data_IF_564343782297
#
_entry.id   IF_564343782297
#
_cell.length_a   1.000
_cell.length_b   1.000
_cell.length_c   1.000
_cell.angle_alpha   90.00
_cell.angle_beta   90.00
_cell.angle_gamma   90.00
#
_symmetry.space_group_name_H-M   'P 1'
#
loop_
_entity.id
_entity.type
_entity.pdbx_description
1 polymer ?
#
# COMPACT_ATOMS: atom_id res chain seq x y z
N UNK A 1 11.19 -17.57 16.63
CA UNK A 1 9.83 -17.26 15.61
C UNK A 1 9.45 -15.65 15.89
N UNK A 2 10.42 -14.74 15.66
CA UNK A 2 10.60 -13.20 15.81
C UNK A 2 9.04 -12.82 14.87
N UNK A 3 8.01 -12.06 15.73
CA UNK A 3 6.46 -11.58 15.31
C UNK A 3 7.17 -10.05 14.28
N UNK A 4 7.21 -10.20 12.71
CA UNK A 4 6.82 -9.32 12.14
C UNK A 4 6.32 -8.37 12.20
N UNK A 5 6.37 -7.08 12.16
CA UNK A 5 5.12 -6.09 12.81
C UNK A 5 4.14 -5.88 10.95
N UNK A 6 4.53 -6.36 10.09
CA UNK A 6 3.34 -6.06 8.55
C UNK A 6 3.72 -7.73 8.27
N UNK A 7 2.83 -8.44 9.26
CA UNK A 7 3.04 -9.60 8.42
C UNK A 7 2.60 -10.25 6.85
N UNK A 8 1.63 -9.43 6.40
CA UNK A 8 1.58 -9.58 5.04
C UNK A 8 2.42 -9.08 4.23
N UNK A 9 2.62 -8.08 4.31
CA UNK A 9 4.14 -7.25 3.52
C UNK A 9 5.19 -8.27 3.07
N UNK A 10 5.24 -8.95 4.57
CA UNK A 10 7.16 -9.98 4.28
C UNK A 10 6.38 -11.24 3.73
N UNK A 11 5.22 -11.18 4.02
CA UNK A 11 5.00 -12.89 3.25
C UNK A 11 4.64 -12.08 1.79
N UNK A 12 4.27 -11.25 1.06
CA UNK A 12 4.07 -10.74 -0.38
C UNK A 12 5.35 -10.60 -0.66
N UNK A 13 6.55 -10.33 -0.08
CA UNK A 13 7.97 -9.98 -0.44
C UNK A 13 8.12 -11.08 -0.37
N UNK A 14 8.24 -12.36 0.52
CA UNK A 14 9.17 -13.23 0.30
C UNK A 14 8.58 -14.29 -0.77
N UNK A 15 7.16 -14.05 -1.53
CA UNK A 15 6.37 -14.97 -2.57
C UNK A 15 7.33 -14.22 -4.15
N UNK A 16 7.09 -12.84 -4.01
CA UNK A 16 7.83 -11.71 -5.11
C UNK A 16 9.48 -12.61 -5.29
N UNK A 17 10.14 -12.51 -4.40
CA UNK A 17 11.58 -13.23 -4.90
C UNK A 17 11.75 -14.49 -4.88
N UNK A 18 10.81 -15.43 -4.98
CA UNK A 18 10.61 -16.60 -5.40
C UNK A 18 10.19 -17.32 -6.52
N UNK A 19 9.09 -16.52 -6.78
CA UNK A 19 8.74 -16.35 -8.36
C UNK A 19 9.52 -16.02 -9.57
N UNK A 20 10.20 -16.46 -9.67
CA UNK A 20 11.18 -16.31 -11.06
C UNK A 20 10.12 -17.47 -12.75
N UNK A 21 9.72 -16.00 -13.00
CA UNK A 21 9.18 -16.78 -14.34
C UNK A 21 7.82 -16.94 -14.23
N UNK A 22 6.82 -17.13 -13.39
CA UNK A 22 5.72 -17.31 -13.01
C UNK A 22 4.72 -15.65 -13.21
N UNK A 23 4.07 -16.27 -14.36
CA UNK A 23 2.91 -15.09 -14.00
C UNK A 23 2.20 -14.51 -12.80
N UNK A 24 1.65 -13.76 -12.85
CA UNK A 24 0.62 -12.62 -11.82
C UNK A 24 -0.45 -13.70 -11.40
N UNK A 25 -0.59 -14.85 -10.57
CA UNK A 25 -1.24 -15.82 -10.13
C UNK A 25 -3.38 -14.80 -10.03
N UNK A 26 -3.22 -13.94 -10.18
CA UNK A 26 -3.76 -12.98 -10.19
C UNK A 26 -4.51 -12.56 -11.58
N UNK A 27 -3.47 -12.70 -12.59
CA UNK A 27 -3.88 -11.89 -13.83
C UNK A 27 -4.73 -13.01 -14.86
N UNK A 28 -5.05 -14.12 -14.45
CA UNK A 28 -6.05 -15.23 -14.57
C UNK A 28 -7.03 -15.35 -13.24
N UNK A 29 -8.00 -15.08 -13.33
CA UNK A 29 -9.03 -14.94 -12.04
C UNK A 29 -9.37 -16.09 -11.96
N UNK A 30 -8.86 -16.86 -11.23
CA UNK A 30 -9.07 -18.28 -10.33
C UNK A 30 -8.62 -18.65 -8.81
N UNK A 31 -8.12 -17.79 -8.83
CA UNK A 31 -6.99 -17.75 -6.83
C UNK A 31 -7.36 -16.93 -6.28
N UNK A 32 -7.92 -16.69 -5.50
CA UNK A 32 -8.82 -15.78 -4.23
C UNK A 32 -7.44 -14.99 -3.15
N UNK A 33 -6.70 -16.24 -2.84
CA UNK A 33 -5.50 -15.82 -2.19
C UNK A 33 -4.08 -17.35 -3.21
N UNK A 34 -2.67 -16.33 -2.15
CA UNK A 34 -1.51 -16.98 -2.81
C UNK A 34 -1.59 -18.58 -1.90
N UNK A 35 -2.53 -18.50 -0.94
CA UNK A 35 -2.30 -19.80 -0.02
C UNK A 35 -3.31 -20.71 -0.89
N UNK A 36 -4.12 -20.74 -1.56
CA UNK A 36 -4.84 -21.47 -2.39
C UNK A 36 -4.42 -21.58 -3.94
N UNK A 37 -3.61 -20.64 -4.53
CA UNK A 37 -2.09 -21.11 -5.93
C UNK A 37 -1.15 -22.21 -4.58
N UNK A 38 -0.83 -21.85 -3.78
CA UNK A 38 0.12 -23.09 -3.53
C UNK A 38 -0.36 -24.62 -3.62
N UNK A 39 -1.55 -24.98 -3.16
CA UNK A 39 -2.35 -26.12 -3.05
C UNK A 39 -3.03 -26.41 -4.51
N UNK A 40 -3.05 -26.55 -5.53
CA UNK A 40 -2.50 -25.92 -7.12
C UNK A 40 -1.69 -27.02 -7.62
N UNK A 41 -1.66 -28.09 -8.34
CA UNK A 41 -0.48 -28.55 -9.00
C UNK A 41 -0.03 -27.58 -10.17
N UNK A 42 1.27 -27.48 -10.39
CA UNK A 42 1.76 -26.33 -11.25
C UNK A 42 0.65 -25.85 -12.53
N UNK A 43 0.47 -24.89 -12.09
CA UNK A 43 -0.74 -24.29 -13.67
C UNK A 43 0.46 -23.94 -14.58
N UNK A 44 -0.23 -24.89 -15.74
CA UNK A 44 0.34 -24.79 -16.89
C UNK A 44 0.62 -23.18 -17.52
N UNK A 45 1.97 -22.79 -17.85
CA UNK A 45 2.27 -21.66 -18.36
C UNK A 45 1.34 -20.56 -19.76
N UNK A 46 0.34 -19.96 -19.63
CA UNK A 46 -0.44 -18.75 -20.92
C UNK A 46 0.90 -18.07 -20.98
N UNK A 47 1.41 -18.11 -22.30
CA UNK A 47 2.81 -17.26 -22.12
C UNK A 47 1.69 -15.99 -23.12
N UNK A 48 1.99 -15.07 -22.22
CA UNK A 48 1.86 -13.60 -22.36
C UNK A 48 3.02 -12.97 -22.13
N UNK A 49 4.61 -12.96 -22.79
CA UNK A 49 5.58 -12.04 -22.09
C UNK A 49 4.90 -11.06 -21.57
N UNK A 50 4.97 -10.69 -20.18
CA UNK A 50 5.03 -9.66 -19.97
C UNK A 50 6.69 -8.49 -19.57
N UNK A 51 6.82 -7.05 -19.90
CA UNK A 51 8.02 -7.11 -19.83
C UNK A 51 9.04 -7.39 -19.05
N UNK A 52 10.37 -7.53 -19.14
CA UNK A 52 11.28 -8.56 -18.95
C UNK A 52 11.38 -8.66 -17.40
N UNK A 53 10.27 -9.32 -16.81
CA UNK A 53 10.26 -9.92 -15.45
C UNK A 53 11.46 -9.78 -14.28
N UNK A 54 12.76 -9.73 -14.89
CA UNK A 54 14.46 -9.95 -13.87
C UNK A 54 14.98 -8.71 -14.19
N UNK A 55 14.58 -7.74 -14.74
CA UNK A 55 14.94 -6.37 -14.22
C UNK A 55 14.40 -5.44 -13.08
N UNK A 56 14.66 -5.87 -11.97
CA UNK A 56 14.32 -5.32 -10.31
C UNK A 56 15.37 -5.65 -9.62
N UNK A 57 15.56 -4.82 -8.60
CA UNK A 57 16.74 -4.65 -7.35
C UNK A 57 16.14 -5.31 -5.93
N UNK A 58 15.00 -4.66 -6.24
CA UNK A 58 14.07 -4.56 -4.99
C UNK A 58 12.76 -4.87 -5.05
N UNK A 59 12.00 -5.67 -3.91
CA UNK A 59 10.79 -6.04 -4.28
C UNK A 59 10.04 -5.21 -2.76
N UNK A 60 8.92 -4.42 -2.98
CA UNK A 60 8.49 -3.48 -2.20
C UNK A 60 6.74 -4.54 -1.63
N UNK A 61 6.82 -4.18 -0.57
CA UNK A 61 5.12 -4.59 -0.61
C UNK A 61 4.21 -3.50 0.56
N UNK A 62 3.01 -3.33 0.24
CA UNK A 62 2.35 -2.32 0.91
C UNK A 62 1.38 -3.15 1.48
N UNK A 63 1.01 -3.05 2.86
CA UNK A 63 -0.22 -3.46 3.65
C UNK A 63 -1.02 -2.48 3.91
N UNK A 64 -2.17 -2.34 2.90
CA UNK A 64 -2.90 -0.99 2.89
C UNK A 64 -4.30 -1.72 3.52
N UNK A 65 -4.16 -1.48 5.42
CA UNK A 65 -5.10 -1.93 6.36
C UNK A 65 -6.19 -0.96 6.75
N UNK A 66 -7.28 -1.31 7.33
CA UNK A 66 -8.54 -0.74 7.79
C UNK A 66 -8.04 0.57 8.62
N UNK A 67 -7.28 0.29 9.57
CA UNK A 67 -7.30 1.29 10.74
C UNK A 67 -5.62 1.74 10.88
N UNK A 68 -4.57 0.89 10.17
CA UNK A 68 -3.17 1.00 9.80
C UNK A 68 -2.40 0.34 8.65
N UNK A 69 -1.34 1.38 8.29
CA UNK A 69 -1.07 1.04 6.55
C UNK A 69 0.67 0.78 6.83
N UNK A 70 1.16 0.30 6.16
CA UNK A 70 2.55 0.15 6.45
C UNK A 70 3.19 -0.36 5.07
N UNK A 71 4.49 -0.65 4.94
CA UNK A 71 4.83 -0.88 4.43
C UNK A 71 6.13 -1.58 4.35
N UNK A 72 6.99 -2.08 3.50
CA UNK A 72 8.31 -3.17 4.09
C UNK A 72 9.14 -3.28 2.90
N UNK A 73 10.49 -3.54 2.39
CA UNK A 73 11.36 -3.60 1.25
C UNK A 73 12.64 -4.60 1.63
N UNK A 74 12.82 -5.40 1.12
CA UNK A 74 13.80 -5.99 0.50
C UNK A 74 14.72 -6.35 -0.45
N UNK A 75 15.80 -5.75 -0.80
CA UNK A 75 16.96 -6.22 -2.25
C UNK A 75 17.01 -7.12 -2.56
N UNK A 76 16.97 -7.74 -3.51
CA UNK A 76 17.46 -9.45 -3.68
C UNK A 76 18.71 -9.80 -3.52
N UNK A 77 19.52 -8.58 -2.66
CA UNK A 77 21.65 -8.87 -2.15
C UNK A 77 21.04 -9.27 -0.97
N UNK A 78 20.21 -8.46 0.07
CA UNK A 78 20.20 -9.04 0.69
C UNK A 78 19.07 -10.44 1.70
N UNK A 79 17.88 -10.09 0.63
CA UNK A 79 17.10 -11.36 0.67
C UNK A 79 17.77 -12.70 0.22
N UNK A 80 18.94 -13.01 -0.50
CA UNK A 80 19.82 -13.53 -0.83
C UNK A 80 20.69 -14.44 0.68
N UNK A 81 21.38 -13.06 1.23
CA UNK A 81 22.24 -13.62 1.89
C UNK A 81 21.71 -13.79 3.40
N UNK A 82 20.37 -13.36 3.80
CA UNK A 82 19.45 -13.37 4.89
C UNK A 82 17.94 -13.30 4.50
N UNK A 83 17.03 -14.33 4.03
CA UNK A 83 15.43 -14.06 3.73
C UNK A 83 15.10 -13.14 4.71
N UNK A 84 15.24 -13.51 6.35
CA UNK A 84 14.73 -12.65 7.34
C UNK A 84 15.17 -11.28 7.09
N UNK A 85 15.82 -10.61 6.01
CA UNK A 85 16.69 -9.48 6.28
C UNK A 85 15.48 -8.27 5.25
N UNK A 86 13.95 -7.76 6.08
CA UNK A 86 12.95 -7.15 5.63
C UNK A 86 12.97 -5.77 5.97
N UNK A 87 13.32 -4.67 5.25
CA UNK A 87 13.04 -3.68 6.23
C UNK A 87 12.01 -3.12 5.93
N UNK A 88 11.19 -2.49 7.22
CA UNK A 88 10.07 -1.54 7.12
C UNK A 88 9.94 0.01 6.84
N UNK A 89 9.38 0.62 6.49
CA UNK A 89 9.25 2.13 6.65
C UNK A 89 9.12 2.19 7.95
N UNK A 90 9.93 3.22 8.10
CA UNK A 90 9.88 3.52 9.56
C UNK A 90 10.13 5.10 9.61
N UNK A 91 9.78 6.26 10.96
CA UNK A 91 9.69 7.44 10.96
C UNK A 91 8.73 7.96 10.00
N UNK A 92 7.48 7.84 10.37
CA UNK A 92 6.20 8.17 9.76
C UNK A 92 5.90 9.96 9.83
N UNK A 93 6.36 10.29 10.95
CA UNK A 93 5.82 11.73 11.10
C UNK A 93 7.38 12.39 11.62
N UNK A 94 7.91 13.49 10.98
CA UNK A 94 8.96 14.32 11.47
C UNK A 94 8.56 14.76 12.94
N UNK A 95 7.52 15.07 12.91
CA UNK A 95 6.98 16.36 14.52
C UNK A 95 6.92 15.49 15.46
N UNK A 96 6.43 14.35 15.67
CA UNK A 96 6.01 13.57 16.28
C UNK A 96 7.16 12.58 17.03
N UNK A 97 8.20 12.75 17.73
CA UNK A 97 9.50 11.63 18.11
C UNK A 97 8.35 10.45 18.83
N UNK A 98 6.87 10.24 18.99
CA UNK A 98 6.97 9.10 19.70
C UNK A 98 6.40 8.14 18.54
N UNK A 99 6.14 8.41 17.33
CA UNK A 99 6.21 7.89 15.91
C UNK A 99 7.13 7.13 15.70
N UNK A 100 8.44 7.61 15.66
CA UNK A 100 9.53 7.63 14.82
C UNK A 100 9.55 5.86 14.80
N UNK A 101 9.51 5.31 15.67
CA UNK A 101 10.07 3.90 15.85
C UNK A 101 8.38 3.05 15.46
N UNK A 102 7.10 3.65 15.22
CA UNK A 102 6.42 2.65 14.34
C UNK A 102 6.75 2.20 12.95
N UNK A 103 6.29 1.42 13.08
CA UNK A 103 6.44 0.65 11.33
C UNK A 103 5.09 0.75 10.44
N UNK A 104 4.32 1.28 11.25
CA UNK A 104 2.61 1.67 11.47
C UNK A 104 2.47 3.26 11.35
N UNK A 105 1.40 3.45 9.69
CA UNK A 105 0.88 4.52 10.21
C UNK A 105 -0.49 4.55 9.93
N UNK A 106 -1.64 5.53 10.59
CA UNK A 106 -3.05 5.62 10.70
C UNK A 106 -3.42 5.56 8.78
N UNK A 107 -4.48 4.78 8.67
CA UNK A 107 -4.90 5.01 7.40
C UNK A 107 -5.96 5.88 7.31
N UNK A 108 -5.30 7.11 7.28
CA UNK A 108 -6.36 8.37 7.05
C UNK A 108 -5.85 9.21 5.67
N UNK A 109 -6.80 10.39 5.54
CA UNK A 109 -6.12 11.25 4.31
C UNK A 109 -6.79 12.65 4.61
N UNK A 110 -5.70 13.53 4.90
CA UNK A 110 -5.69 15.23 4.71
C UNK A 110 -6.02 15.62 3.83
N UNK A 111 -7.32 16.29 2.98
CA UNK A 111 -7.16 17.09 1.51
C UNK A 111 -7.54 18.70 1.83
N UNK A 112 -6.72 19.66 1.23
CA UNK A 112 -7.67 20.68 1.55
C UNK A 112 -8.00 20.68 -0.05
N UNK A 113 -9.36 21.51 0.14
CA UNK A 113 -10.05 21.74 -0.77
C UNK A 113 -9.62 22.62 -2.35
N UNK A 114 -8.73 23.57 -2.03
CA UNK A 114 -7.97 24.14 -3.25
C UNK A 114 -6.70 23.34 -3.70
N UNK A 115 -6.09 23.08 -2.65
CA UNK A 115 -4.75 22.18 -3.19
C UNK A 115 -4.41 20.47 -3.18
N UNK A 116 -5.79 20.32 -3.17
CA UNK A 116 -5.56 18.59 -2.91
C UNK A 116 -5.31 17.70 -1.82
N UNK A 117 -4.22 16.84 -2.13
CA UNK A 117 -3.47 15.63 -1.27
C UNK A 117 -2.61 16.85 -0.20
N UNK A 118 -2.97 16.82 0.80
CA UNK A 118 -2.67 17.98 1.88
C UNK A 118 -1.37 16.40 2.93
N UNK A 119 -1.58 15.78 3.58
CA UNK A 119 -1.11 14.71 4.05
C UNK A 119 -1.25 13.34 4.16
N UNK A 120 -0.81 12.51 4.77
CA UNK A 120 -1.68 10.66 4.71
C UNK A 120 -1.50 10.26 6.47
N UNK A 121 -2.03 9.63 6.66
CA UNK A 121 -1.61 8.83 8.45
C UNK A 121 -0.80 9.41 9.18
N UNK A 122 -0.41 9.37 10.22
CA UNK A 122 -0.12 10.16 11.54
C UNK A 122 0.05 11.72 11.15
N UNK A 123 0.70 12.06 10.29
CA UNK A 123 1.05 13.60 9.86
C UNK A 123 -0.38 14.19 9.95
N UNK A 124 -1.25 13.21 9.14
CA UNK A 124 -3.05 13.52 8.35
C UNK A 124 -3.42 14.18 9.74
N UNK A 125 -3.35 13.13 10.35
CA UNK A 125 -3.84 13.12 11.83
C UNK A 125 -3.52 14.30 13.05
N UNK A 126 -2.18 14.24 12.90
CA UNK A 126 -1.77 15.79 13.42
C UNK A 126 -2.24 16.98 13.18
N UNK A 127 -2.42 17.07 11.57
CA UNK A 127 -2.40 18.65 11.03
C UNK A 127 -3.89 18.44 11.53
N UNK A 128 -4.83 17.40 11.15
CA UNK A 128 -6.34 17.96 11.33
C UNK A 128 -6.39 18.41 12.53
N UNK A 129 -6.04 17.44 13.77
CA UNK A 129 -5.99 17.86 15.49
C UNK A 129 -5.60 19.23 15.85
N UNK A 130 -4.98 19.51 15.32
CA UNK A 130 -3.83 21.27 15.32
C UNK A 130 -4.51 22.61 14.46
N UNK A 131 -5.59 21.78 13.38
CA UNK A 131 -6.70 22.84 12.78
C UNK A 131 -7.46 23.58 13.73
N UNK A 132 -7.90 24.63 13.49
CA UNK A 132 -8.89 25.75 14.22
C UNK A 132 -10.18 25.24 13.59
N UNK A 133 -11.21 25.16 13.86
CA UNK A 133 -12.71 25.19 13.71
C UNK A 133 -13.21 26.05 12.53
N UNK A 134 -12.62 27.51 11.74
CA UNK A 134 -12.32 27.82 10.76
C UNK A 134 -11.54 27.73 9.92
N UNK A 135 -10.54 27.10 10.14
CA UNK A 135 -9.63 26.43 9.18
C UNK A 135 -9.88 25.04 8.64
N UNK A 136 -10.70 24.36 9.90
CA UNK A 136 -11.77 23.12 9.02
C UNK A 136 -12.60 23.21 8.29
N UNK A 137 -12.92 24.60 7.86
CA UNK A 137 -13.74 24.49 6.17
C UNK A 137 -12.88 24.19 5.28
N UNK A 138 -11.90 24.33 5.46
CA UNK A 138 -11.08 24.30 3.98
C UNK A 138 -10.31 22.94 3.57
N UNK A 139 -10.43 22.05 4.79
CA UNK A 139 -9.95 20.67 4.42
C UNK A 139 -11.11 19.91 4.79
N UNK A 140 -11.38 18.54 4.29
CA UNK A 140 -11.78 17.27 4.25
C UNK A 140 -10.78 16.42 4.84
N UNK A 141 -11.37 15.83 6.00
CA UNK A 141 -10.32 14.78 6.41
C UNK A 141 -11.28 13.43 6.54
N UNK A 142 -10.96 12.19 6.25
CA UNK A 142 -11.06 10.71 6.04
C UNK A 142 -9.86 10.13 6.14
N UNK A 143 -11.16 9.29 7.46
CA UNK A 143 -10.53 7.92 8.24
C UNK A 143 -11.23 7.23 8.73
N UNK A 144 -10.77 6.15 8.84
CA UNK A 144 -11.12 4.45 8.44
C UNK A 144 -11.96 4.39 7.48
N UNK A 145 -11.83 4.67 5.94
CA UNK A 145 -12.63 4.79 5.08
C UNK A 145 -12.79 3.63 4.10
N UNK A 146 -11.46 2.59 4.76
CA UNK A 146 -11.09 1.65 3.73
C UNK A 146 -12.57 0.37 4.19
N UNK A 147 -13.02 1.00 5.49
CA UNK A 147 -14.17 0.16 5.66
C UNK A 147 -14.88 0.45 5.00
N UNK A 148 -15.61 1.72 4.16
CA UNK A 148 -16.56 1.65 3.00
C UNK A 148 -16.51 1.27 1.63
N UNK A 149 -15.14 0.74 1.53
CA UNK A 149 -15.47 -0.31 0.41
C UNK A 149 -15.43 -1.95 0.87
N UNK A 150 -15.49 -2.37 2.01
CA UNK A 150 -15.75 -3.40 2.29
C UNK A 150 -17.51 -3.89 2.55
N UNK A 151 -17.78 -2.90 3.36
CA UNK A 151 -19.73 -2.37 3.36
C UNK A 151 -20.22 -2.26 2.12
N UNK A 152 -19.82 -1.66 0.62
CA UNK A 152 -20.29 -1.11 0.23
C UNK A 152 -21.46 -1.60 -0.35
N UNK A 153 -22.37 -1.28 -0.81
CA UNK A 153 -23.41 -2.36 -1.50
C UNK A 153 -23.44 -1.23 -2.86
N UNK A 154 -22.90 -0.38 -3.39
CA UNK A 154 -22.99 0.25 -4.94
C UNK A 154 -21.39 -0.51 -5.39
N UNK A 155 -21.21 -0.69 -6.61
CA UNK A 155 -19.97 -0.89 -7.27
C UNK A 155 -18.75 0.09 -6.59
N UNK A 156 -17.85 -0.22 -6.25
CA UNK A 156 -16.43 0.63 -5.75
C UNK A 156 -15.97 1.72 -6.70
N UNK A 157 -16.08 1.73 -7.94
CA UNK A 157 -15.77 3.14 -8.81
C UNK A 157 -16.74 4.22 -8.69
N UNK A 158 -18.25 3.75 -8.00
CA UNK A 158 -18.91 4.43 -8.13
C UNK A 158 -19.31 5.09 -6.51
N UNK A 159 -18.60 4.63 -5.32
CA UNK A 159 -19.01 4.66 -4.15
C UNK A 159 -18.22 6.34 -3.92
N UNK A 160 -19.44 6.98 -3.20
CA UNK A 160 -18.16 8.36 -2.48
C UNK A 160 -18.00 8.24 -1.24
N UNK A 161 -17.75 8.56 -0.64
CA UNK A 161 -16.99 7.77 0.94
C UNK A 161 -16.80 10.10 1.86
N UNK A 162 -18.03 10.06 2.57
CA UNK A 162 -18.06 11.18 3.84
C UNK A 162 -17.00 11.59 3.93
N UNK A 163 -16.52 12.75 4.23
CA UNK A 163 -15.73 13.18 5.46
C UNK A 163 -15.82 13.00 6.48
N UNK A 164 -14.68 13.13 7.53
CA UNK A 164 -15.42 13.15 8.98
C UNK A 164 -16.69 13.83 9.34
N UNK A 165 -16.82 15.02 9.17
CA UNK A 165 -17.37 15.91 9.45
C UNK A 165 -19.24 15.63 8.39
N UNK A 166 -19.03 15.02 8.16
CA UNK A 166 -19.66 14.47 6.52
C UNK A 166 -20.52 15.83 5.68
N UNK A 167 -19.38 16.70 5.69
CA UNK A 167 -19.65 18.02 4.84
C UNK A 167 -19.53 17.75 3.20
N UNK A 168 -18.87 17.12 3.06
CA UNK A 168 -18.43 16.38 1.33
C UNK A 168 -18.32 15.14 1.67
N UNK A 169 -17.61 14.82 0.03
CA UNK A 169 -17.39 13.11 -0.28
C UNK A 169 -16.82 13.25 -0.97
N UNK A 170 -15.37 12.19 -1.07
CA UNK A 170 -14.81 12.04 -2.46
C UNK A 170 -14.69 10.70 -2.93
N UNK A 171 -14.89 10.13 -4.21
CA UNK A 171 -14.35 8.96 -4.48
C UNK A 171 -13.74 8.00 -4.26
N UNK A 172 -13.98 6.92 -3.82
CA UNK A 172 -13.23 5.97 -2.97
C UNK A 172 -11.97 5.29 -3.78
N UNK A 173 -12.16 5.51 -4.82
CA UNK A 173 -10.58 5.35 -6.22
C UNK A 173 -10.05 6.58 -6.03
N UNK A 174 -10.06 8.29 -5.54
CA UNK A 174 -9.32 9.31 -5.72
C UNK A 174 -8.69 9.18 -4.04
N UNK A 175 -8.91 8.36 -3.00
CA UNK A 175 -8.90 8.58 -1.80
C UNK A 175 -7.63 7.12 -1.57
N UNK A 176 -8.26 5.89 -1.96
CA UNK A 176 -7.18 4.87 -2.37
C UNK A 176 -5.84 4.89 -3.11
N UNK A 177 -6.15 6.25 -4.23
CA UNK A 177 -5.30 5.93 -5.38
C UNK A 177 -4.16 6.83 -4.50
N UNK A 178 -4.56 8.10 -3.82
CA UNK A 178 -3.71 9.14 -3.35
C UNK A 178 -2.95 8.58 -1.60
N UNK A 179 -3.50 6.82 -1.01
CA UNK A 179 -3.03 6.88 -0.08
C UNK A 179 -1.87 5.94 -0.69
N UNK A 180 -2.19 4.97 -1.26
CA UNK A 180 -1.50 4.06 -2.02
C UNK A 180 0.08 4.89 -2.47
N UNK A 181 -0.24 6.04 -3.00
CA UNK A 181 0.86 7.03 -3.20
C UNK A 181 1.77 7.72 -2.77
N UNK A 182 0.82 8.09 -1.68
CA UNK A 182 1.66 8.58 -0.32
C UNK A 182 2.42 7.97 0.57
N UNK A 183 2.08 6.16 0.68
CA UNK A 183 2.57 4.71 0.95
C UNK A 183 3.87 4.60 0.37
N UNK A 184 3.86 4.93 -1.18
CA UNK A 184 4.85 3.98 -2.11
C UNK A 184 6.22 5.53 -2.20
N UNK A 185 5.80 6.61 -1.73
CA UNK A 185 6.79 8.11 -2.05
C UNK A 185 7.31 7.64 -0.73
N UNK A 186 6.58 7.74 0.47
CA UNK A 186 7.00 7.49 1.67
C UNK A 186 8.33 6.56 1.83
N UNK A 187 7.83 4.98 1.25
CA UNK A 187 8.74 3.80 1.22
C UNK A 187 10.26 4.08 0.17
N UNK A 188 9.82 5.10 -0.76
CA UNK A 188 11.13 5.56 -1.88
C UNK A 188 11.70 6.72 -1.50
N UNK A 189 11.62 7.43 0.09
CA UNK A 189 12.05 8.38 0.39
C UNK A 189 13.69 7.54 1.23
N UNK A 190 12.82 7.03 1.91
CA UNK A 190 13.20 6.08 3.48
C UNK A 190 14.22 5.22 2.36
N UNK A 191 14.16 4.85 1.46
CA UNK A 191 15.66 4.08 0.64
C UNK A 191 16.24 4.86 0.27
N UNK A 192 15.65 5.77 -0.53
CA UNK A 192 16.53 6.88 -0.27
C UNK A 192 17.75 7.37 0.19
N UNK A 193 17.51 7.61 1.79
CA UNK A 193 17.85 8.34 2.48
C UNK A 193 18.80 7.37 3.39
N UNK A 194 18.54 5.58 3.14
CA UNK A 194 19.49 5.01 3.52
C UNK A 194 21.13 4.98 2.60
N UNK A 195 21.32 5.94 1.70
CA UNK A 195 22.27 6.04 1.09
C UNK A 195 22.44 4.60 0.41
N UNK A 196 22.08 3.98 0.27
CA UNK A 196 23.08 2.54 0.32
C UNK A 196 22.37 2.54 -1.48
N UNK A 197 21.83 2.89 -2.13
CA UNK A 197 21.42 2.89 -3.75
C UNK A 197 21.59 4.17 -4.37
N UNK A 198 22.08 3.97 -5.81
CA UNK A 198 21.65 4.93 -6.55
C UNK A 198 20.58 5.24 -6.96
N UNK A 199 20.47 6.25 -6.95
CA UNK A 199 18.35 6.95 -7.26
C UNK A 199 18.44 6.09 -8.96
N UNK A 200 19.44 6.31 -9.95
CA UNK A 200 19.46 5.67 -11.52
C UNK A 200 18.74 4.50 -11.24
N UNK A 201 19.24 3.36 -9.51
CA UNK A 201 19.05 2.30 -10.53
C UNK A 201 17.78 1.24 -9.40
N UNK A 202 16.82 2.46 -8.89
CA UNK A 202 15.95 1.56 -7.95
C UNK A 202 14.69 1.43 -8.89
N UNK A 203 15.09 -0.16 -9.46
CA UNK A 203 13.95 -1.11 -9.75
C UNK A 203 13.11 -2.22 -8.81
N UNK A 204 12.40 -0.99 -8.50
CA UNK A 204 10.84 -1.91 -7.73
C UNK A 204 9.79 -2.66 -8.14
N UNK A 205 9.91 -4.22 -7.76
CA UNK A 205 8.93 -4.70 -7.84
C UNK A 205 7.58 -4.57 -6.95
N UNK A 206 6.31 -3.96 -7.29
CA UNK A 206 5.81 -3.71 -6.00
C UNK A 206 4.75 -4.87 -5.78
N UNK A 207 4.10 -5.02 -4.28
CA UNK A 207 3.42 -6.00 -3.61
C UNK A 207 2.12 -5.33 -3.06
N UNK A 208 1.15 -5.26 -3.65
CA UNK A 208 -0.03 -4.47 -2.85
C UNK A 208 -0.60 -5.45 -2.44
N UNK A 209 -1.09 -6.07 -0.29
CA UNK A 209 -1.61 -6.97 -0.16
C UNK A 209 -3.55 -6.29 0.47
N UNK A 210 -4.31 -7.18 -0.25
CA UNK A 210 -5.43 -7.03 0.02
C UNK A 210 -6.16 -8.23 1.27
N UNK A 211 -6.97 -7.81 1.56
CA UNK A 211 -7.39 -8.94 2.58
C UNK A 211 -8.18 -10.81 1.64
N UNK A 212 -7.85 -11.42 2.02
CA UNK A 212 -8.13 -12.69 1.26
C UNK A 212 -9.82 -12.70 1.66
N UNK A 213 -11.01 -12.09 2.19
CA UNK A 213 -12.33 -12.38 1.85
C UNK A 213 -12.69 -11.29 0.47
N UNK A 214 -11.79 -10.67 0.06
CA UNK A 214 -12.07 -9.80 -0.70
C UNK A 214 -12.38 -10.35 -2.27
N UNK A 215 -13.58 -10.13 -2.84
CA UNK A 215 -13.71 -10.75 -4.42
C UNK A 215 -12.92 -10.17 -5.57
N UNK A 216 -13.20 -10.26 -6.99
CA UNK A 216 -12.31 -10.31 -7.87
C UNK A 216 -12.39 -8.97 -8.08
N UNK A 217 -13.43 -8.46 -8.09
CA UNK A 217 -14.06 -6.77 -8.74
C UNK A 217 -13.55 -6.18 -7.71
N UNK A 218 -12.98 -6.33 -6.34
CA UNK A 218 -11.93 -5.81 -5.27
C UNK A 218 -10.97 -5.56 -5.49
N UNK A 219 -10.63 -6.85 -5.82
CA UNK A 219 -9.36 -6.58 -6.51
C UNK A 219 -8.49 -6.08 -6.93
N UNK A 220 -9.23 -6.29 -8.41
CA UNK A 220 -9.37 -5.34 -9.61
C UNK A 220 -9.29 -4.07 -9.37
N UNK A 221 -10.11 -3.43 -8.58
CA UNK A 221 -10.26 -2.32 -8.22
C UNK A 221 -9.34 -1.65 -7.48
N UNK A 222 -8.39 -2.31 -6.68
CA UNK A 222 -7.41 -1.89 -5.71
C UNK A 222 -6.18 -1.70 -6.91
N UNK A 223 -5.91 -3.10 -7.60
CA UNK A 223 -5.12 -2.85 -8.77
C UNK A 223 -5.45 -1.93 -9.49
N UNK A 224 -6.18 -1.27 -10.16
CA UNK A 224 -6.90 0.16 -11.05
C UNK A 224 -6.20 0.85 -10.44
N UNK A 225 -6.47 1.27 -9.06
CA UNK A 225 -6.15 2.51 -7.86
C UNK A 225 -4.91 2.75 -8.01
N UNK A 226 -3.67 1.11 -7.85
CA UNK A 226 -2.33 1.05 -7.50
C UNK A 226 -2.08 1.57 -9.21
N UNK A 227 -2.37 1.55 -10.07
CA UNK A 227 -1.63 1.58 -11.45
C UNK A 227 -2.09 3.26 -12.02
N UNK A 228 -2.24 4.02 -11.16
CA UNK A 228 -2.91 5.20 -11.21
C UNK A 228 -1.11 6.49 -10.77
N UNK A 229 -0.19 5.46 -9.94
CA UNK A 229 0.45 5.74 -9.42
C UNK A 229 2.27 5.31 -9.77
#
# INVERSE_FOLDING_TARGET
STFHPIKNAKYGIEWAHEINGLTDPTENSCVSSIQEAEKQPAYKTVSNKEPDMDDFNIVAAIDFGTALSGCAYSTRKDFKDDKLLINCQQCWNQYDSMNQNMVKTATCILLHNKKGFEAFGFDAQCRYTHLDIKEKDEYLYFSYFKMSLYNSTVPLHKLQIKDVRRKDSKPAEELVSLSIKALKDSLINEIKETGKYPETDLKIRWVLTVPAIWDDEAKLFMRECARKN
#
